data_IF_828032369525
#
_entry.id   IF_828032369525
#
_cell.length_a   1.000
_cell.length_b   1.000
_cell.length_c   1.000
_cell.angle_alpha   90.00
_cell.angle_beta   90.00
_cell.angle_gamma   90.00
#
_symmetry.space_group_name_H-M   'P 1'
#
loop_
_entity.id
_entity.type
_entity.pdbx_description
1 polymer ?
#
# COMPACT_ATOMS: atom_id res chain seq x y z
N UNK A 1 7.19 -22.29 -4.83
CA UNK A 1 7.80 -23.14 -3.96
C UNK A 1 6.51 -24.31 -3.64
N UNK A 2 6.91 -25.27 -3.14
CA UNK A 2 6.08 -26.30 -3.17
C UNK A 2 6.80 -26.48 -1.30
N UNK A 3 5.61 -26.39 -0.62
CA UNK A 3 4.99 -26.95 1.09
C UNK A 3 4.35 -27.76 1.21
N UNK A 4 4.75 -28.76 2.03
CA UNK A 4 3.78 -29.82 2.59
C UNK A 4 2.83 -30.84 1.09
N UNK A 5 3.53 -30.51 0.31
CA UNK A 5 2.15 -30.83 -0.97
C UNK A 5 2.17 -29.78 -2.09
N UNK A 6 1.58 -28.44 -1.36
CA UNK A 6 0.86 -27.56 -2.05
C UNK A 6 1.74 -26.53 -2.88
N UNK A 7 1.20 -25.80 -3.50
CA UNK A 7 2.36 -25.20 -4.32
C UNK A 7 1.71 -23.78 -3.37
N UNK A 8 3.37 -22.78 -2.90
CA UNK A 8 3.17 -21.72 -2.07
C UNK A 8 3.24 -20.41 -3.26
N UNK A 9 2.59 -19.46 -3.82
CA UNK A 9 2.60 -18.50 -4.55
C UNK A 9 3.88 -17.83 -4.25
N UNK A 10 4.20 -17.34 -2.93
CA UNK A 10 5.68 -17.07 -2.51
C UNK A 10 5.17 -15.72 -2.07
N UNK A 11 3.81 -15.54 -2.22
CA UNK A 11 3.30 -13.81 -0.76
C UNK A 11 3.31 -14.38 0.57
N UNK A 12 3.07 -12.85 0.63
CA UNK A 12 3.30 -13.23 3.00
C UNK A 12 2.33 -11.98 3.11
N UNK A 13 2.06 -11.77 4.76
CA UNK A 13 1.51 -10.59 4.95
C UNK A 13 2.23 -9.64 5.47
N UNK A 14 2.34 -8.71 5.00
CA UNK A 14 2.88 -7.44 5.71
C UNK A 14 1.86 -6.67 6.80
N UNK A 15 2.20 -6.16 7.85
CA UNK A 15 1.39 -5.67 8.74
C UNK A 15 1.83 -4.27 9.03
N UNK A 16 0.95 -3.08 8.58
CA UNK A 16 1.39 -1.70 8.15
C UNK A 16 0.32 -1.39 9.55
N UNK A 17 1.26 -0.66 10.36
CA UNK A 17 0.34 0.12 11.52
C UNK A 17 0.37 1.48 11.04
N UNK A 18 -0.24 2.43 10.56
CA UNK A 18 -0.60 3.87 9.96
C UNK A 18 -1.01 4.73 11.43
N UNK A 19 0.77 4.99 11.76
CA UNK A 19 0.19 5.78 13.33
C UNK A 19 -0.78 6.66 13.26
N UNK A 20 -0.79 8.00 12.60
CA UNK A 20 -1.11 9.36 12.38
C UNK A 20 -2.98 8.64 12.58
N UNK A 21 -3.25 7.39 12.15
CA UNK A 21 -4.97 6.88 11.89
C UNK A 21 -5.24 6.19 13.18
N UNK A 22 -4.03 5.17 14.15
CA UNK A 22 -3.93 4.67 15.09
C UNK A 22 -4.80 3.21 14.50
N UNK A 23 -4.43 2.93 13.29
CA UNK A 23 -4.69 1.51 13.22
C UNK A 23 -3.40 0.60 12.27
N UNK A 24 -4.19 -0.51 12.26
CA UNK A 24 -3.08 -2.10 11.80
C UNK A 24 -3.91 -2.52 10.39
N UNK A 25 -2.87 -2.13 9.06
CA UNK A 25 -3.64 -2.76 8.36
C UNK A 25 -2.94 -4.12 7.49
N UNK A 26 -3.29 -5.30 7.55
CA UNK A 26 -2.80 -6.54 6.69
C UNK A 26 -2.79 -6.25 5.39
N UNK A 27 -1.41 -6.48 4.62
CA UNK A 27 -1.26 -6.87 2.81
C UNK A 27 -0.51 -8.09 2.62
N UNK A 28 -1.82 -7.97 1.80
CA UNK A 28 -0.66 -9.71 1.26
C UNK A 28 -0.12 -9.31 0.03
N UNK A 29 1.33 -9.39 0.19
CA UNK A 29 2.29 -8.99 -0.85
C UNK A 29 3.40 -9.99 -1.26
N UNK A 30 3.73 -10.04 -2.61
CA UNK A 30 5.26 -10.46 -3.03
C UNK A 30 6.18 -9.98 -3.09
N UNK A 31 7.51 -10.54 -2.97
CA UNK A 31 8.57 -10.00 -2.87
C UNK A 31 8.79 -9.19 -3.62
N UNK A 32 8.40 -9.43 -5.71
CA UNK A 32 8.31 -8.35 -6.85
C UNK A 32 7.66 -7.03 -6.40
N UNK A 33 6.45 -7.04 -5.34
CA UNK A 33 6.19 -5.79 -4.96
C UNK A 33 7.03 -4.07 -4.33
N UNK A 34 6.77 -3.54 -5.29
CA UNK A 34 7.71 -2.21 -4.50
C UNK A 34 6.74 -1.17 -4.16
N UNK A 35 7.80 -0.53 -3.15
CA UNK A 35 7.64 -0.29 -2.13
C UNK A 35 6.35 0.97 -1.98
N UNK A 36 6.36 1.97 -3.58
CA UNK A 36 5.04 1.99 -4.02
C UNK A 36 3.79 1.94 -4.09
N UNK A 37 4.08 0.49 -4.88
CA UNK A 37 2.82 -0.34 -5.43
C UNK A 37 2.30 -1.23 -3.54
N UNK A 38 2.88 -1.12 -2.35
CA UNK A 38 2.39 -1.04 -1.38
C UNK A 38 1.70 -0.31 -0.48
N UNK A 39 2.61 1.38 -1.07
CA UNK A 39 1.29 2.38 -0.77
C UNK A 39 0.48 2.68 -0.98
N UNK A 40 0.13 2.49 -2.37
CA UNK A 40 -1.10 2.48 -3.46
C UNK A 40 -2.17 1.23 -2.74
N UNK A 41 -1.94 0.72 -2.70
CA UNK A 41 -2.81 -0.65 -2.32
C UNK A 41 -3.13 -0.32 -0.33
N UNK A 42 -2.23 -0.01 0.37
CA UNK A 42 -2.71 0.29 1.14
C UNK A 42 -3.49 1.93 1.50
N UNK A 43 -3.37 2.60 0.84
CA UNK A 43 -4.36 4.15 0.40
C UNK A 43 -5.51 3.61 -0.27
N UNK A 44 -5.67 2.79 -1.06
CA UNK A 44 -6.86 1.85 -1.36
C UNK A 44 -8.07 0.98 -0.53
N UNK A 45 -6.99 0.44 0.42
CA UNK A 45 -7.15 -0.10 1.43
C UNK A 45 -8.38 0.67 2.64
N UNK A 46 -7.41 1.86 3.07
CA UNK A 46 -7.61 2.97 3.56
C UNK A 46 -9.14 3.86 2.88
N UNK A 47 -9.23 3.34 1.71
CA UNK A 47 -10.41 3.82 1.35
C UNK A 47 -11.87 3.39 1.68
N UNK A 48 -12.64 3.98 2.66
CA UNK A 48 -14.05 3.14 2.34
C UNK A 48 -15.17 4.10 2.81
N UNK A 49 -15.00 4.75 1.83
CA UNK A 49 -16.84 6.01 2.18
C UNK A 49 -16.88 6.58 0.37
N UNK A 50 -18.00 6.79 0.33
CA UNK A 50 -19.27 6.59 -0.32
C UNK A 50 -19.25 8.39 -0.94
N UNK A 51 -18.31 8.60 -0.47
CA UNK A 51 -18.88 10.64 -0.65
C UNK A 51 -16.97 11.07 -1.56
N UNK A 52 -16.98 11.88 -2.34
CA UNK A 52 -15.50 12.61 -2.96
C UNK A 52 -15.65 13.56 -1.72
N UNK A 53 -14.47 13.31 -0.98
CA UNK A 53 -13.76 13.77 0.33
C UNK A 53 -12.77 14.66 0.20
N UNK A 54 -12.71 15.32 1.60
CA UNK A 54 -11.52 15.67 1.53
C UNK A 54 -9.82 15.38 1.38
N UNK A 55 -9.99 13.94 1.41
CA UNK A 55 -9.01 12.81 0.80
C UNK A 55 -8.49 12.64 -0.50
N UNK A 56 -8.89 13.62 -1.58
CA UNK A 56 -9.14 13.66 -2.93
C UNK A 56 -8.10 14.26 -3.42
N UNK A 57 -8.23 15.46 -2.10
CA UNK A 57 -7.17 16.86 -2.01
C UNK A 57 -5.78 16.28 -1.40
N UNK A 58 -6.56 15.43 -0.18
CA UNK A 58 -5.12 14.88 0.42
C UNK A 58 -4.15 14.18 -0.29
N UNK A 59 -4.76 12.88 -1.03
CA UNK A 59 -3.87 12.47 -2.25
C UNK A 59 -2.98 13.08 -3.54
N UNK A 60 -4.42 13.85 -3.71
CA UNK A 60 -3.14 14.36 -4.76
C UNK A 60 -1.55 15.57 -4.21
N UNK A 61 -2.08 16.08 -3.29
CA UNK A 61 -0.78 16.50 -1.76
C UNK A 61 0.51 15.04 -1.92
N UNK A 62 -0.18 14.31 -1.37
CA UNK A 62 0.83 12.83 -0.83
C UNK A 62 1.05 12.43 -2.37
N UNK A 63 0.92 12.74 -3.65
CA UNK A 63 1.18 12.28 -4.78
C UNK A 63 2.28 12.99 -5.09
N UNK A 64 2.08 14.22 -4.93
CA UNK A 64 3.00 15.57 -5.20
C UNK A 64 4.03 15.50 -4.16
N UNK A 65 3.78 15.20 -3.18
CA UNK A 65 5.07 15.02 -2.12
C UNK A 65 6.19 13.84 -2.55
N UNK A 66 5.85 12.36 -3.11
CA UNK A 66 6.27 11.34 -3.32
C UNK A 66 6.83 12.20 -4.79
N UNK A 67 6.65 13.31 -5.34
CA UNK A 67 7.10 13.44 -6.79
C UNK A 67 8.33 14.47 -6.37
N UNK A 68 8.01 15.46 -5.09
CA UNK A 68 8.69 16.45 -4.69
C UNK A 68 10.45 15.56 -4.22
N UNK A 69 9.75 14.90 -2.78
CA UNK A 69 10.98 13.76 -2.36
C UNK A 69 11.81 13.14 -3.28
N UNK A 70 11.52 13.09 -4.57
CA UNK A 70 12.49 12.02 -5.85
C UNK A 70 12.44 10.64 -4.79
N UNK A 71 11.10 9.99 -4.52
CA UNK A 71 10.66 8.88 -4.20
C UNK A 71 10.21 8.61 -5.21
N UNK A 72 10.82 8.31 -6.39
CA UNK A 72 10.28 7.80 -7.88
C UNK A 72 10.28 6.55 -7.87
N UNK A 73 9.10 5.87 -8.17
CA UNK A 73 8.87 4.51 -9.18
C UNK A 73 10.13 4.97 -10.25
N UNK A 74 11.32 4.50 -10.19
CA UNK A 74 11.92 4.40 -11.29
C UNK A 74 11.50 2.98 -11.89
N UNK A 75 10.13 3.56 -12.88
CA UNK A 75 10.15 2.41 -14.29
C UNK A 75 11.34 2.47 -14.69
#
# INVERSE_FOLDING_TARGET
MYSDGHEVDGSWVLRVYVTDLQVERSLRVKGELHIGGVMLRLVEDLESTDRPSPLDAIRKVQIEWMREKHWILRL
#
